data_IF_283648723601
#
_entry.id   IF_283648723601
#
_cell.length_a   1.000
_cell.length_b   1.000
_cell.length_c   1.000
_cell.angle_alpha   90.00
_cell.angle_beta   90.00
_cell.angle_gamma   90.00
#
_symmetry.space_group_name_H-M   'P 1'
#
loop_
_entity.id
_entity.type
_entity.pdbx_description
1 polymer ?
#
# COMPACT_ATOMS: atom_id res chain seq x y z
N UNK A 1 36.53 33.30 -8.62
CA UNK A 1 37.01 34.79 -9.24
C UNK A 1 36.12 34.45 -10.63
N UNK A 2 34.54 34.83 -10.40
CA UNK A 2 33.55 35.47 -11.37
C UNK A 2 32.90 36.40 -11.27
N UNK A 3 33.71 37.72 -11.51
CA UNK A 3 33.55 38.68 -11.23
C UNK A 3 33.87 39.39 -12.80
N UNK A 4 34.48 39.13 -14.06
CA UNK A 4 35.34 39.61 -15.17
C UNK A 4 34.16 39.59 -16.37
N UNK A 5 32.81 38.62 -16.06
CA UNK A 5 32.17 38.79 -17.69
C UNK A 5 31.30 39.96 -17.41
N UNK A 6 30.75 39.95 -15.98
CA UNK A 6 29.82 41.56 -15.80
C UNK A 6 30.46 42.63 -16.03
N UNK A 7 31.48 42.76 -15.77
CA UNK A 7 32.41 44.37 -15.93
C UNK A 7 32.78 44.32 -17.65
N UNK A 8 33.14 43.28 -18.29
CA UNK A 8 32.97 43.38 -19.95
C UNK A 8 31.93 43.70 -20.79
N UNK A 9 30.89 43.17 -20.36
CA UNK A 9 29.27 43.79 -20.87
C UNK A 9 28.92 45.56 -20.46
N UNK A 10 29.25 45.64 -19.26
CA UNK A 10 28.96 46.87 -18.67
C UNK A 10 30.31 47.85 -19.63
N UNK A 11 31.47 47.58 -19.94
CA UNK A 11 32.79 48.14 -20.85
C UNK A 11 31.91 48.72 -22.27
N UNK A 12 31.61 47.33 -22.65
CA UNK A 12 31.24 47.30 -24.20
C UNK A 12 29.72 48.51 -24.22
N UNK A 13 28.87 48.57 -23.25
CA UNK A 13 27.65 49.36 -23.09
C UNK A 13 28.21 50.80 -23.06
N UNK A 14 29.11 50.56 -23.20
CA UNK A 14 29.75 52.21 -22.63
C UNK A 14 30.49 52.87 -23.97
N UNK A 15 30.86 52.17 -24.52
CA UNK A 15 31.75 52.05 -26.06
C UNK A 15 30.71 52.15 -27.37
N UNK A 16 29.87 51.44 -26.79
CA UNK A 16 28.53 51.69 -27.77
C UNK A 16 27.45 52.32 -27.97
N UNK A 17 27.19 53.14 -26.63
CA UNK A 17 26.04 53.88 -26.77
C UNK A 17 27.10 55.45 -27.05
N UNK A 18 28.58 55.65 -27.78
CA UNK A 18 28.86 56.57 -28.64
C UNK A 18 28.57 56.61 -29.94
N UNK A 19 28.14 55.87 -30.52
CA UNK A 19 28.43 55.54 -32.01
C UNK A 19 27.40 55.15 -33.12
N UNK A 20 25.70 55.34 -32.35
CA UNK A 20 24.38 54.67 -32.84
C UNK A 20 23.21 55.24 -31.91
N UNK A 21 22.12 55.97 -32.73
CA UNK A 21 21.09 56.07 -32.30
C UNK A 21 20.40 56.05 -31.27
N UNK A 22 20.31 56.40 -30.11
CA UNK A 22 20.10 55.79 -28.53
C UNK A 22 18.72 55.13 -28.66
N UNK A 23 17.76 54.76 -29.36
CA UNK A 23 16.63 54.05 -29.07
C UNK A 23 16.21 52.61 -29.10
N UNK A 24 17.08 52.58 -30.39
CA UNK A 24 16.46 51.15 -31.12
C UNK A 24 17.98 49.87 -30.00
N UNK A 25 19.02 50.69 -29.97
CA UNK A 25 20.25 49.82 -29.56
C UNK A 25 19.52 49.77 -28.15
N UNK A 26 19.22 50.43 -27.07
CA UNK A 26 19.00 50.60 -25.71
C UNK A 26 17.39 49.80 -25.96
N UNK A 27 16.86 49.45 -26.20
CA UNK A 27 15.94 48.44 -26.41
C UNK A 27 16.31 46.87 -26.87
N UNK A 28 17.01 46.87 -27.77
CA UNK A 28 17.42 45.40 -28.09
C UNK A 28 18.50 45.16 -27.02
N UNK A 29 19.75 46.11 -26.55
CA UNK A 29 20.15 45.34 -25.47
C UNK A 29 19.21 45.20 -24.41
N UNK A 30 18.63 45.47 -24.03
CA UNK A 30 17.31 45.59 -22.89
C UNK A 30 17.08 43.77 -23.12
N UNK A 31 16.40 43.65 -24.07
CA UNK A 31 16.03 42.44 -24.52
C UNK A 31 17.18 41.45 -24.52
N UNK A 32 18.24 41.61 -24.92
CA UNK A 32 19.53 40.64 -24.63
C UNK A 32 19.81 40.02 -23.68
N UNK A 33 19.90 41.21 -22.78
CA UNK A 33 20.27 41.52 -21.08
C UNK A 33 19.09 40.31 -20.67
N UNK A 34 17.72 40.54 -20.73
CA UNK A 34 16.39 39.75 -20.46
C UNK A 34 16.29 38.58 -20.77
N UNK A 35 17.05 38.16 -21.75
CA UNK A 35 16.89 36.79 -22.79
C UNK A 35 18.53 36.24 -21.81
N UNK A 36 19.67 36.69 -21.27
CA UNK A 36 20.25 36.18 -21.20
C UNK A 36 19.89 36.10 -19.73
N UNK A 37 19.52 36.58 -19.01
CA UNK A 37 19.18 36.61 -16.98
C UNK A 37 17.85 35.25 -17.20
N UNK A 38 17.29 35.58 -18.24
CA UNK A 38 16.28 34.13 -18.11
C UNK A 38 16.83 33.22 -18.38
N UNK A 39 18.20 33.09 -19.23
CA UNK A 39 18.78 31.41 -19.28
C UNK A 39 19.44 31.42 -18.13
N UNK A 40 20.01 32.36 -17.69
CA UNK A 40 20.77 31.94 -16.44
C UNK A 40 19.79 31.02 -15.12
N UNK A 41 19.04 31.47 -15.03
CA UNK A 41 17.62 31.93 -14.12
C UNK A 41 17.43 30.06 -14.50
N UNK A 42 16.97 29.48 -15.85
CA UNK A 42 16.58 29.02 -16.02
C UNK A 42 17.33 27.57 -16.00
N UNK A 43 18.76 27.71 -16.55
CA UNK A 43 19.71 26.88 -15.91
C UNK A 43 20.06 26.82 -14.73
N UNK A 44 20.08 27.79 -13.65
CA UNK A 44 20.03 27.53 -12.42
C UNK A 44 19.08 26.28 -11.83
N UNK A 45 17.63 26.62 -12.25
CA UNK A 45 16.76 25.58 -11.92
C UNK A 45 16.85 24.03 -12.51
N UNK A 46 17.54 23.94 -14.01
CA UNK A 46 17.81 22.90 -14.24
C UNK A 46 18.57 22.03 -13.31
N UNK A 47 19.91 22.74 -12.90
CA UNK A 47 20.95 22.62 -12.13
C UNK A 47 20.41 21.89 -11.36
N UNK A 48 19.24 22.43 -10.35
CA UNK A 48 18.70 22.04 -9.01
C UNK A 48 18.12 20.36 -9.18
N UNK A 49 17.10 20.80 -10.31
CA UNK A 49 16.64 19.30 -10.57
C UNK A 49 17.41 18.39 -10.72
N UNK A 50 18.26 18.63 -11.87
CA UNK A 50 19.67 17.51 -12.01
C UNK A 50 20.16 16.99 -10.99
N UNK A 51 20.98 17.67 -10.21
CA UNK A 51 21.19 17.51 -8.99
C UNK A 51 20.72 16.60 -7.82
N UNK A 52 19.41 17.33 -7.54
CA UNK A 52 18.20 15.91 -6.59
C UNK A 52 18.15 14.81 -7.28
N UNK A 53 18.09 14.42 -8.68
CA UNK A 53 18.17 13.19 -9.47
C UNK A 53 18.97 12.63 -9.04
N UNK A 54 20.73 12.83 -9.39
CA UNK A 54 21.43 12.70 -9.63
C UNK A 54 21.95 11.75 -7.67
N UNK A 55 21.50 12.62 -7.12
CA UNK A 55 21.65 12.65 -5.44
C UNK A 55 21.01 11.12 -5.24
N UNK A 56 19.29 11.30 -5.50
CA UNK A 56 18.47 10.19 -6.01
C UNK A 56 18.84 8.85 -6.72
N UNK A 57 19.61 8.97 -7.66
CA UNK A 57 19.95 7.92 -8.60
C UNK A 57 21.28 7.75 -8.55
N UNK A 58 22.22 7.59 -7.39
CA UNK A 58 23.36 7.43 -6.58
C UNK A 58 24.37 7.94 -8.02
N UNK A 59 24.82 9.08 -7.95
CA UNK A 59 25.20 9.55 -9.14
C UNK A 59 24.94 9.69 -10.75
N UNK A 60 24.09 9.21 -11.04
CA UNK A 60 23.27 9.47 -12.56
C UNK A 60 22.38 9.73 -12.90
N UNK A 61 22.37 11.25 -13.23
CA UNK A 61 21.30 11.55 -13.10
C UNK A 61 20.76 11.08 -14.71
N UNK A 62 18.87 11.06 -14.67
CA UNK A 62 18.48 11.09 -16.37
C UNK A 62 17.94 11.65 -16.81
N UNK A 63 18.09 12.44 -17.86
CA UNK A 63 17.29 13.26 -18.48
C UNK A 63 16.57 13.04 -19.23
N UNK A 64 15.08 11.68 -18.58
CA UNK A 64 13.83 11.92 -19.36
C UNK A 64 13.36 12.21 -18.06
N UNK A 65 13.96 11.44 -16.45
CA UNK A 65 13.21 12.07 -15.28
C UNK A 65 13.30 13.08 -15.46
N UNK A 66 13.80 14.05 -15.33
CA UNK A 66 14.82 15.25 -15.54
C UNK A 66 13.40 16.71 -16.02
N UNK A 67 13.71 16.21 -17.16
CA UNK A 67 12.59 16.33 -18.17
C UNK A 67 11.08 16.40 -18.03
N UNK A 68 10.79 14.98 -17.57
CA UNK A 68 9.48 14.49 -16.91
C UNK A 68 9.18 15.79 -15.84
N UNK A 69 10.10 15.97 -14.19
CA UNK A 69 9.66 17.01 -13.37
C UNK A 69 10.10 18.42 -13.85
N UNK A 70 10.78 18.87 -14.62
CA UNK A 70 10.92 20.08 -14.79
C UNK A 70 9.64 20.60 -15.60
N UNK A 71 8.94 19.94 -17.16
CA UNK A 71 7.62 19.71 -18.04
C UNK A 71 6.11 19.88 -16.53
N UNK A 72 6.34 18.96 -15.68
CA UNK A 72 5.46 19.07 -14.74
C UNK A 72 5.39 20.21 -13.75
N UNK A 73 6.33 20.52 -13.40
CA UNK A 73 6.57 21.73 -12.56
C UNK A 73 6.12 23.26 -13.37
N UNK A 74 6.78 23.32 -14.27
CA UNK A 74 6.73 24.70 -14.93
C UNK A 74 5.88 24.58 -16.64
N UNK A 75 4.70 24.33 -16.55
CA UNK A 75 4.27 24.10 -18.23
C UNK A 75 4.68 25.16 -18.81
N UNK A 76 4.99 26.56 -18.66
CA UNK A 76 5.56 27.34 -19.66
C UNK A 76 6.42 26.96 -20.57
N UNK A 77 7.19 25.92 -20.03
CA UNK A 77 8.37 25.15 -20.70
C UNK A 77 8.05 24.60 -21.51
N UNK A 78 6.88 23.90 -21.90
CA UNK A 78 6.10 23.03 -22.77
C UNK A 78 6.36 23.36 -24.34
N UNK A 79 6.48 25.11 -24.12
CA UNK A 79 6.54 25.58 -25.49
C UNK A 79 8.26 25.61 -26.83
N UNK A 80 8.55 25.34 -25.48
CA UNK A 80 10.27 25.37 -25.73
C UNK A 80 11.19 24.19 -25.29
N UNK A 81 10.25 23.22 -25.61
CA UNK A 81 10.14 21.72 -24.57
C UNK A 81 11.77 21.40 -25.39
N UNK A 82 12.15 21.42 -26.75
CA UNK A 82 13.48 21.33 -27.62
C UNK A 82 14.19 21.91 -26.95
N UNK A 83 14.54 23.30 -26.80
CA UNK A 83 15.28 24.11 -26.45
C UNK A 83 16.00 23.50 -24.21
N UNK A 84 15.36 23.06 -23.95
CA UNK A 84 14.84 23.33 -22.78
C UNK A 84 15.85 21.76 -22.79
N UNK A 85 15.61 20.86 -23.25
CA UNK A 85 16.21 19.10 -23.50
C UNK A 85 17.25 19.33 -23.81
N UNK A 86 18.01 20.34 -24.50
CA UNK A 86 19.51 20.72 -24.84
C UNK A 86 20.14 21.01 -23.96
N UNK A 87 19.76 21.94 -22.52
CA UNK A 87 19.83 22.30 -21.99
C UNK A 87 19.93 21.74 -20.63
N UNK A 88 19.24 21.33 -20.46
CA UNK A 88 19.57 19.54 -19.49
C UNK A 88 20.77 18.55 -19.77
N UNK A 89 20.27 18.37 -21.30
CA UNK A 89 21.48 17.40 -21.55
C UNK A 89 23.08 17.93 -21.40
N UNK A 90 23.16 19.27 -21.56
CA UNK A 90 24.37 19.85 -20.86
C UNK A 90 24.52 19.31 -19.90
N UNK A 91 23.86 20.13 -18.61
CA UNK A 91 23.95 20.14 -17.38
C UNK A 91 23.72 18.56 -16.62
N UNK A 92 23.33 17.70 -17.32
CA UNK A 92 23.20 16.31 -16.78
C UNK A 92 24.71 15.86 -17.08
N UNK A 93 25.29 16.26 -18.28
CA UNK A 93 26.83 15.50 -18.67
C UNK A 93 27.94 16.28 -17.67
N UNK A 94 27.41 17.78 -17.06
CA UNK A 94 28.35 18.42 -16.35
C UNK A 94 28.48 18.00 -14.60
N UNK A 95 27.15 17.01 -14.09
CA UNK A 95 26.82 16.96 -12.98
C UNK A 95 27.32 15.12 -13.38
N UNK A 96 26.88 15.01 -13.91
CA UNK A 96 27.74 13.27 -14.29
C UNK A 96 29.32 13.08 -14.10
N UNK A 97 29.85 14.01 -13.93
CA UNK A 97 31.46 14.64 -14.35
C UNK A 97 31.86 14.66 -12.70
N UNK A 98 30.57 15.04 -11.82
CA UNK A 98 31.23 15.02 -10.46
C UNK A 98 31.34 13.58 -9.89
N UNK A 99 31.63 13.76 -8.31
CA UNK A 99 31.60 12.78 -7.67
C UNK A 99 30.72 13.14 -6.99
N UNK A 100 29.68 12.03 -6.40
CA UNK A 100 28.44 11.73 -5.81
C UNK A 100 28.74 12.43 -4.35
N UNK A 101 29.71 12.51 -3.43
CA UNK A 101 29.87 13.52 -2.76
C UNK A 101 29.59 15.07 -2.82
N UNK A 102 30.13 15.65 -4.08
CA UNK A 102 30.28 16.75 -4.74
C UNK A 102 29.23 16.91 -5.33
N UNK A 103 28.51 16.36 -5.83
CA UNK A 103 26.95 16.51 -6.41
C UNK A 103 26.07 16.86 -4.67
N UNK A 104 26.24 16.02 -3.35
CA UNK A 104 25.55 16.02 -2.73
C UNK A 104 25.53 17.82 -1.76
N UNK A 105 27.46 17.94 -1.83
CA UNK A 105 27.59 19.26 -1.56
C UNK A 105 27.19 20.36 -1.68
N UNK A 106 27.30 20.37 -3.44
CA UNK A 106 26.99 20.90 -3.94
C UNK A 106 25.17 21.57 -4.07
N UNK A 107 24.41 20.52 -3.92
CA UNK A 107 23.12 20.24 -4.00
C UNK A 107 22.37 21.00 -2.40
N UNK A 108 23.34 20.57 -1.67
CA UNK A 108 23.09 21.43 -0.58
C UNK A 108 23.32 23.20 -0.11
N UNK A 109 24.52 23.37 -0.89
CA UNK A 109 24.81 24.77 -1.54
C UNK A 109 23.88 25.37 -1.64
N UNK A 110 22.96 24.71 -3.00
CA UNK A 110 21.80 25.41 -4.09
C UNK A 110 20.45 25.72 -2.85
N UNK A 111 19.97 23.83 -2.39
CA UNK A 111 18.67 23.91 -2.27
C UNK A 111 19.00 22.73 -1.61
N UNK A 112 19.38 23.30 0.26
CA UNK A 112 19.40 22.69 1.24
C UNK A 112 18.23 21.22 2.12
N UNK A 113 16.96 22.27 0.89
CA UNK A 113 15.30 21.82 1.47
C UNK A 113 14.94 20.27 0.86
N UNK A 114 15.84 20.28 -0.37
CA UNK A 114 15.55 18.65 -0.93
C UNK A 114 16.54 17.85 -0.55
N UNK A 115 17.48 17.86 0.28
CA UNK A 115 18.28 17.13 1.34
C UNK A 115 18.03 17.26 2.19
N UNK A 116 17.18 18.05 2.65
CA UNK A 116 16.11 17.79 4.25
C UNK A 116 15.01 16.61 4.24
N UNK A 117 14.50 16.32 2.91
CA UNK A 117 13.44 15.42 2.89
C UNK A 117 14.15 14.22 2.95
N UNK A 118 15.54 13.96 2.68
CA UNK A 118 15.96 12.53 2.92
C UNK A 118 16.41 12.19 4.36
N UNK A 119 16.68 13.58 5.21
CA UNK A 119 17.44 13.54 6.63
C UNK A 119 15.89 13.08 7.38
N UNK A 120 15.17 13.49 7.04
CA UNK A 120 13.91 13.42 8.19
C UNK A 120 13.30 11.80 7.49
N UNK A 121 14.29 11.22 6.70
CA UNK A 121 14.13 9.57 6.57
C UNK A 121 14.68 8.82 7.77
N UNK A 122 16.04 9.50 8.41
CA UNK A 122 17.09 8.81 8.94
C UNK A 122 16.69 8.55 10.58
N UNK A 123 16.14 7.38 10.86
CA UNK A 123 16.55 7.20 12.41
C UNK A 123 15.21 7.65 13.67
N UNK A 124 14.00 7.54 13.68
CA UNK A 124 12.94 7.12 14.46
C UNK A 124 13.74 5.67 14.04
N UNK A 125 13.78 4.59 15.39
CA UNK A 125 14.16 3.01 15.48
C UNK A 125 12.25 3.02 15.14
N UNK A 126 12.02 2.23 13.88
CA UNK A 126 10.93 2.06 13.17
C UNK A 126 10.35 0.85 13.79
N UNK A 127 10.61 0.18 15.06
CA UNK A 127 10.12 -0.49 15.93
C UNK A 127 8.46 -0.14 15.89
N UNK A 128 8.04 -1.80 15.43
CA UNK A 128 6.66 -1.50 15.67
C UNK A 128 6.33 -1.25 17.20
N UNK A 129 4.89 -0.97 17.81
CA UNK A 129 4.61 -0.18 18.77
C UNK A 129 4.65 -1.88 19.48
N UNK A 130 4.45 -1.55 20.76
CA UNK A 130 4.45 -2.85 21.32
C UNK A 130 2.85 -3.13 21.44
N UNK A 131 2.51 -4.27 21.34
CA UNK A 131 1.40 -5.51 21.83
C UNK A 131 0.48 -4.83 22.87
N UNK A 132 -0.55 -4.95 23.05
CA UNK A 132 -1.39 -4.29 24.58
C UNK A 132 -1.28 -5.17 25.02
N UNK A 133 -1.63 -5.72 26.12
CA UNK A 133 -1.26 -6.92 27.42
C UNK A 133 -0.28 -7.88 26.71
N UNK A 134 1.08 -7.66 26.50
CA UNK A 134 1.98 -8.19 26.33
C UNK A 134 2.52 -8.97 27.79
N UNK A 135 2.09 -8.23 28.73
CA UNK A 135 2.62 -8.75 30.53
C UNK A 135 1.60 -9.12 30.73
N UNK A 136 0.02 -9.67 30.39
CA UNK A 136 -1.11 -9.83 30.80
C UNK A 136 -0.92 -11.92 30.69
N UNK A 137 -0.53 -12.03 29.28
CA UNK A 137 -0.05 -13.17 29.25
C UNK A 137 1.17 -13.92 28.82
N UNK A 138 1.13 -14.88 29.17
CA UNK A 138 2.94 -15.62 29.53
C UNK A 138 3.77 -15.94 28.03
N UNK A 139 2.74 -15.72 27.44
CA UNK A 139 3.57 -16.04 25.46
C UNK A 139 2.73 -15.48 24.23
N UNK A 140 3.32 -15.05 23.80
CA UNK A 140 2.85 -14.65 22.26
C UNK A 140 2.42 -15.47 21.34
N UNK A 141 1.07 -15.16 20.71
CA UNK A 141 0.87 -16.38 19.92
C UNK A 141 0.74 -16.14 18.51
N UNK A 142 1.26 -16.08 17.14
CA UNK A 142 0.86 -15.23 16.31
C UNK A 142 0.36 -16.54 15.04
N UNK A 143 -0.70 -16.14 14.51
CA UNK A 143 -0.86 -16.94 13.33
C UNK A 143 -0.98 -16.30 11.68
N UNK A 144 -0.61 -16.76 10.80
CA UNK A 144 -0.90 -16.91 9.48
C UNK A 144 -1.66 -17.90 9.25
N UNK A 145 -2.96 -17.82 8.38
CA UNK A 145 -4.14 -18.10 8.14
C UNK A 145 -4.16 -17.58 6.66
N UNK A 146 -3.17 -18.60 5.86
CA UNK A 146 -3.72 -18.20 4.10
C UNK A 146 -4.99 -19.56 4.05
N UNK A 147 -6.12 -18.73 2.97
CA UNK A 147 -6.37 -19.53 1.91
C UNK A 147 -5.41 -20.07 1.32
N UNK A 148 -5.49 -21.35 0.76
CA UNK A 148 -4.75 -22.24 -0.19
C UNK A 148 -5.37 -21.96 -1.52
N UNK A 149 -5.20 -21.03 -1.84
CA UNK A 149 -5.59 -20.53 -3.37
C UNK A 149 -5.07 -20.85 -4.71
N UNK A 150 -3.65 -21.26 -4.06
CA UNK A 150 -1.88 -21.25 -4.27
C UNK A 150 -0.77 -20.45 -3.92
N UNK A 151 0.38 -20.30 -4.54
CA UNK A 151 1.44 -19.54 -4.21
C UNK A 151 1.41 -18.27 -2.68
N UNK A 152 1.61 -18.17 -1.81
CA UNK A 152 1.76 -16.43 -1.58
C UNK A 152 2.71 -15.50 -2.44
N UNK A 153 1.38 -14.55 -2.19
CA UNK A 153 2.40 -13.14 -3.26
C UNK A 153 2.86 -11.91 -2.59
N UNK A 154 2.91 -10.76 -2.87
CA UNK A 154 3.75 -9.57 -2.43
C UNK A 154 2.23 -9.43 -0.95
N UNK A 155 1.16 -9.06 -1.29
CA UNK A 155 0.33 -8.94 -0.68
C UNK A 155 0.05 -9.65 0.86
N UNK A 156 0.70 -11.05 0.88
CA UNK A 156 0.90 -12.07 1.90
C UNK A 156 1.86 -11.53 2.68
N UNK A 157 3.22 -11.23 2.27
CA UNK A 157 4.50 -10.78 3.01
C UNK A 157 4.37 -9.51 4.01
N UNK A 158 3.26 -8.63 3.72
CA UNK A 158 3.21 -7.50 5.07
C UNK A 158 2.41 -8.27 6.21
N UNK A 159 1.34 -9.43 6.20
CA UNK A 159 1.36 -9.75 6.90
C UNK A 159 1.65 -11.06 7.62
N UNK A 160 2.99 -11.61 6.82
CA UNK A 160 3.71 -12.87 7.32
C UNK A 160 5.24 -11.92 8.16
N UNK A 161 5.53 -11.03 7.84
CA UNK A 161 6.63 -10.24 7.64
C UNK A 161 6.29 -9.50 9.36
N UNK A 162 5.26 -9.07 9.62
CA UNK A 162 4.37 -8.32 10.64
C UNK A 162 4.43 -9.85 12.11
N UNK A 163 3.77 -10.80 12.06
CA UNK A 163 3.43 -11.42 12.77
C UNK A 163 4.82 -12.38 13.29
N UNK A 164 5.70 -12.29 11.96
CA UNK A 164 7.04 -12.97 12.62
C UNK A 164 7.82 -12.16 13.11
N UNK A 165 8.26 -10.76 12.78
CA UNK A 165 8.68 -9.52 13.72
C UNK A 165 8.14 -9.64 15.03
N UNK A 166 6.63 -9.67 15.59
CA UNK A 166 6.23 -9.87 17.20
C UNK A 166 6.57 -11.36 17.12
N UNK A 167 6.80 -12.48 16.89
CA UNK A 167 6.94 -13.49 17.45
C UNK A 167 8.84 -13.35 17.84
N UNK A 168 9.60 -12.79 16.89
CA UNK A 168 10.92 -12.37 17.59
C UNK A 168 10.96 -11.26 18.44
N UNK A 169 10.11 -10.62 18.62
CA UNK A 169 10.12 -9.48 19.55
C UNK A 169 10.15 -9.99 20.80
N UNK A 170 8.97 -11.29 20.90
CA UNK A 170 8.35 -11.50 22.23
C UNK A 170 8.89 -13.21 22.92
N UNK A 171 9.82 -13.84 21.68
CA UNK A 171 9.95 -15.32 21.66
C UNK A 171 9.15 -15.60 21.96
N UNK A 172 8.01 -15.52 20.79
CA UNK A 172 6.52 -16.44 20.84
C UNK A 172 6.16 -17.34 19.97
N UNK A 173 5.25 -17.59 19.97
CA UNK A 173 5.06 -18.98 18.86
C UNK A 173 4.25 -18.56 17.45
N UNK A 174 4.85 -18.93 15.87
CA UNK A 174 3.69 -18.58 15.28
C UNK A 174 2.98 -19.99 14.71
N UNK A 175 1.97 -19.66 14.30
CA UNK A 175 1.04 -20.71 14.00
C UNK A 175 1.13 -20.66 12.46
N UNK A 176 0.85 -21.53 11.38
CA UNK A 176 0.55 -21.89 10.09
C UNK A 176 -0.93 -22.46 10.32
N UNK A 177 -2.01 -21.78 10.02
CA UNK A 177 -3.09 -22.29 9.79
C UNK A 177 -3.90 -22.13 8.39
N UNK A 178 -4.08 -23.45 7.92
CA UNK A 178 -4.65 -23.33 6.52
C UNK A 178 -6.59 -23.19 6.47
N UNK A 179 -6.57 -22.09 6.02
CA UNK A 179 -8.04 -21.48 6.38
C UNK A 179 -8.79 -22.45 5.08
N UNK A 180 -8.68 -23.97 5.23
CA UNK A 180 -9.35 -24.77 4.10
C UNK A 180 -10.95 -24.45 3.77
N UNK A 181 -11.76 -24.47 5.35
CA UNK A 181 -13.37 -24.48 4.81
C UNK A 181 -13.87 -23.54 4.24
N UNK A 182 -13.08 -22.50 3.66
CA UNK A 182 -14.02 -21.29 2.79
C UNK A 182 -13.99 -22.02 1.39
N UNK A 183 -14.06 -22.80 0.48
CA UNK A 183 -14.16 -23.10 -0.74
C UNK A 183 -15.60 -23.14 -1.17
N UNK A 184 -15.41 -22.62 -2.47
CA UNK A 184 -16.76 -22.20 -2.83
C UNK A 184 -16.32 -23.03 -4.92
N UNK A 185 -17.07 -23.02 -6.02
CA UNK A 185 -17.01 -23.32 -6.96
C UNK A 185 -16.10 -22.21 -7.86
N UNK A 186 -16.34 -20.92 -7.31
CA UNK A 186 -15.56 -19.42 -7.36
C UNK A 186 -14.35 -19.61 -6.25
N UNK A 187 -14.17 -19.82 -5.61
CA UNK A 187 -12.72 -20.08 -5.04
C UNK A 187 -12.63 -21.68 -4.51
N UNK A 188 -11.56 -22.29 -5.46
CA UNK A 188 -11.43 -23.28 -5.28
C UNK A 188 -10.29 -23.57 -4.10
N UNK A 189 -9.90 -24.86 -3.74
CA UNK A 189 -8.78 -24.96 -2.80
C UNK A 189 -7.81 -26.07 -3.82
N UNK A 190 -6.50 -25.13 -4.26
CA UNK A 190 -5.26 -25.89 -4.68
C UNK A 190 -4.59 -26.63 -4.13
N UNK A 191 -4.09 -27.90 -4.66
CA UNK A 191 -3.52 -28.97 -3.71
C UNK A 191 -2.05 -29.05 -3.48
N UNK A 192 -1.74 -28.40 -4.82
CA UNK A 192 -0.10 -27.71 -4.91
C UNK A 192 0.29 -26.65 -3.88
N UNK A 193 -1.17 -25.39 -3.24
CA UNK A 193 -0.61 -24.79 -2.39
C UNK A 193 -0.21 -25.20 -1.24
N UNK A 194 -0.88 -26.19 -0.21
CA UNK A 194 -0.38 -26.83 0.55
C UNK A 194 1.53 -27.00 0.67
N UNK A 195 1.77 -27.44 -0.33
CA UNK A 195 3.21 -27.30 -0.36
C UNK A 195 4.02 -25.67 -0.72
N UNK A 196 3.29 -24.82 -1.84
CA UNK A 196 3.56 -23.61 -2.13
C UNK A 196 3.94 -22.47 -1.27
N UNK A 197 2.57 -22.64 -0.12
CA UNK A 197 2.84 -21.96 0.87
C UNK A 197 3.92 -21.96 1.85
N UNK A 198 3.92 -23.01 2.27
CA UNK A 198 5.12 -23.55 3.30
C UNK A 198 6.89 -22.87 2.55
N UNK A 199 6.82 -23.25 0.82
CA UNK A 199 8.00 -23.14 0.25
C UNK A 199 8.08 -21.58 0.19
N UNK A 200 7.51 -20.61 0.38
CA UNK A 200 7.30 -19.09 0.23
C UNK A 200 7.56 -18.61 1.79
N UNK A 201 6.95 -19.38 2.68
CA UNK A 201 7.62 -18.81 4.31
C UNK A 201 9.13 -18.99 4.31
N UNK A 202 9.63 -20.14 4.34
CA UNK A 202 11.00 -20.29 3.62
C UNK A 202 11.69 -19.38 2.80
N UNK A 203 11.31 -19.60 1.74
CA UNK A 203 11.96 -18.52 1.18
C UNK A 203 12.27 -16.81 1.78
N UNK A 204 11.36 -16.45 2.44
CA UNK A 204 10.76 -15.22 3.23
C UNK A 204 11.84 -15.25 4.40
N UNK A 205 12.37 -16.53 4.91
CA UNK A 205 13.20 -16.43 6.37
C UNK A 205 12.25 -16.70 7.20
N UNK A 206 10.95 -16.94 7.32
CA UNK A 206 10.10 -16.66 8.04
C UNK A 206 9.65 -18.84 8.85
N UNK A 207 9.97 -18.95 10.25
CA UNK A 207 9.66 -20.38 10.84
C UNK A 207 8.25 -20.37 11.49
N UNK A 208 7.68 -21.36 11.33
CA UNK A 208 6.85 -21.50 12.57
C UNK A 208 6.93 -22.81 13.19
N UNK A 209 6.07 -23.16 14.60
CA UNK A 209 6.19 -24.31 15.24
C UNK A 209 5.07 -25.06 15.01
N UNK A 210 3.75 -24.59 14.74
CA UNK A 210 3.03 -25.50 14.16
C UNK A 210 1.97 -25.45 13.19
N UNK A 211 1.34 -26.62 12.44
CA UNK A 211 0.21 -26.26 11.63
C UNK A 211 -0.84 -26.60 11.96
N UNK A 212 -1.78 -26.75 11.18
CA UNK A 212 -3.10 -26.36 11.52
C UNK A 212 -4.17 -26.63 10.42
N UNK A 213 -4.79 -27.38 9.80
CA UNK A 213 -5.70 -27.63 8.88
C UNK A 213 -7.16 -27.24 9.57
N UNK A 214 -8.10 -26.63 8.72
CA UNK A 214 -9.00 -25.60 10.08
C UNK A 214 -10.31 -26.78 9.42
N UNK A 215 -10.25 -27.36 8.20
CA UNK A 215 -11.02 -28.44 7.96
C UNK A 215 -10.81 -29.71 9.01
N UNK A 216 -9.81 -30.03 9.58
CA UNK A 216 -9.64 -31.39 10.37
C UNK A 216 -10.15 -30.96 11.97
N UNK A 217 -10.78 -29.60 11.79
CA UNK A 217 -11.84 -29.31 13.11
C UNK A 217 -13.10 -28.96 12.68
N UNK A 218 -13.78 -29.22 12.08
CA UNK A 218 -14.94 -29.48 11.51
C UNK A 218 -15.85 -29.67 12.97
N UNK A 219 -15.48 -30.83 13.27
CA UNK A 219 -15.79 -31.26 14.72
C UNK A 219 -16.46 -30.55 15.65
N UNK A 220 -15.29 -29.54 16.16
CA UNK A 220 -15.02 -28.75 17.21
C UNK A 220 -16.28 -27.64 16.71
N UNK A 221 -16.19 -27.07 15.27
CA UNK A 221 -17.45 -25.95 15.18
C UNK A 221 -18.37 -26.33 15.19
N UNK A 222 -19.30 -28.11 14.42
CA UNK A 222 -20.42 -28.15 14.82
C UNK A 222 -20.50 -28.38 16.06
N UNK A 223 -19.66 -28.86 16.94
CA UNK A 223 -19.76 -28.85 18.77
C UNK A 223 -20.37 -27.13 18.95
N UNK A 224 -19.26 -26.48 18.95
CA UNK A 224 -20.05 -24.69 19.01
C UNK A 224 -21.29 -24.76 18.28
N UNK A 225 -21.48 -24.82 17.25
CA UNK A 225 -23.13 -24.79 16.66
C UNK A 225 -23.80 -25.14 17.17
N UNK A 226 -24.13 -26.19 17.75
CA UNK A 226 -25.45 -26.99 18.58
C UNK A 226 -25.17 -26.38 19.97
N UNK A 227 -23.86 -26.26 20.98
CA UNK A 227 -24.18 -24.98 22.08
C UNK A 227 -24.61 -23.52 21.58
N UNK A 228 -24.37 -23.37 20.79
CA UNK A 228 -25.08 -21.82 20.13
C UNK A 228 -26.69 -22.00 19.78
N UNK A 229 -27.16 -23.28 19.46
CA UNK A 229 -28.52 -23.76 19.03
C UNK A 229 -29.00 -23.53 20.35
N UNK A 230 -28.65 -24.74 21.26
CA UNK A 230 -29.19 -25.37 22.24
C UNK A 230 -29.48 -23.46 23.39
N UNK A 231 -28.58 -22.76 23.39
CA UNK A 231 -28.60 -21.59 23.99
C UNK A 231 -29.51 -20.64 23.55
N UNK A 232 -30.23 -21.19 22.13
CA UNK A 232 -30.88 -20.34 21.76
C UNK A 232 -30.01 -18.90 21.13
N UNK A 233 -28.82 -18.93 20.96
CA UNK A 233 -28.47 -17.51 20.22
C UNK A 233 -27.63 -17.70 19.23
N UNK A 234 -28.00 -18.92 18.73
CA UNK A 234 -28.45 -19.06 17.16
C UNK A 234 -29.94 -19.64 16.72
N UNK A 235 -30.01 -19.80 15.25
CA UNK A 235 -31.08 -20.51 14.51
C UNK A 235 -30.92 -21.04 13.42
N UNK A 236 -31.64 -21.78 12.89
CA UNK A 236 -31.41 -22.54 11.33
C UNK A 236 -32.25 -21.41 10.27
N UNK A 237 -31.76 -21.20 9.62
CA UNK A 237 -32.48 -20.31 8.34
C UNK A 237 -32.24 -20.97 6.93
N UNK A 238 -33.88 -20.80 6.79
CA UNK A 238 -33.75 -22.02 4.79
C UNK A 238 -34.69 -20.55 4.45
N UNK A 239 -35.01 -19.30 4.60
CA UNK A 239 -35.37 -18.84 3.74
C UNK A 239 -34.51 -18.21 2.55
N UNK A 240 -34.72 -18.01 1.15
CA UNK A 240 -34.01 -17.64 0.26
C UNK A 240 -32.64 -16.59 0.48
N UNK A 241 -31.97 -16.65 0.16
CA UNK A 241 -30.51 -15.75 0.61
C UNK A 241 -31.01 -14.18 -0.08
N UNK A 242 -31.39 -14.14 -1.21
CA UNK A 242 -32.01 -12.67 -1.70
C UNK A 242 -32.98 -12.26 -1.09
N UNK A 243 -34.13 -12.71 -1.12
CA UNK A 243 -34.82 -12.14 0.27
C UNK A 243 -34.67 -12.11 0.96
N UNK A 244 -34.03 -12.93 1.94
CA UNK A 244 -33.46 -12.57 3.11
C UNK A 244 -33.10 -11.44 3.42
N UNK A 245 -31.50 -11.59 2.54
CA UNK A 245 -31.19 -9.87 2.17
C UNK A 245 -32.06 -8.89 2.37
N UNK A 246 -33.12 -8.81 1.47
CA UNK A 246 -33.68 -7.80 0.91
C UNK A 246 -34.88 -7.34 1.90
N UNK A 247 -35.58 -8.13 2.28
CA UNK A 247 -36.74 -7.69 3.46
C UNK A 247 -36.47 -8.34 4.51
N UNK A 248 -35.25 -9.37 5.24
CA UNK A 248 -34.71 -8.81 6.45
C UNK A 248 -33.35 -7.80 6.80
N UNK A 249 -32.39 -8.57 6.24
CA UNK A 249 -30.97 -7.65 6.67
C UNK A 249 -31.05 -5.95 6.12
N UNK A 250 -31.76 -5.84 5.03
CA UNK A 250 -31.50 -4.38 4.84
C UNK A 250 -32.55 -3.37 5.63
N UNK A 251 -33.82 -4.22 5.78
CA UNK A 251 -34.87 -3.54 6.89
C UNK A 251 -34.66 -3.51 8.45
N UNK A 252 -33.72 -4.40 8.86
CA UNK A 252 -33.47 -4.64 10.08
C UNK A 252 -34.96 -5.11 10.80
N UNK A 253 -35.11 -5.98 10.33
CA UNK A 253 -36.30 -7.00 10.52
C UNK A 253 -36.29 -8.60 10.30
N UNK A 254 -36.51 -9.09 11.80
CA UNK A 254 -35.77 -10.70 12.09
C UNK A 254 -37.00 -11.41 10.87
N UNK A 255 -36.42 -12.75 10.69
CA UNK A 255 -37.36 -13.76 9.77
C UNK A 255 -37.86 -14.65 10.66
N UNK A 256 -38.77 -15.30 10.22
CA UNK A 256 -39.98 -16.02 10.97
C UNK A 256 -38.78 -17.28 11.89
N UNK A 257 -37.77 -17.61 11.16
CA UNK A 257 -36.74 -18.53 11.42
C UNK A 257 -36.13 -18.22 12.83
N UNK A 258 -36.08 -17.18 12.74
CA UNK A 258 -35.15 -16.75 14.57
C UNK A 258 -35.99 -16.50 15.74
N UNK A 259 -37.32 -17.31 15.57
CA UNK A 259 -38.67 -17.18 16.71
C UNK A 259 -38.86 -18.48 16.55
N UNK A 260 -37.88 -19.60 15.89
CA UNK A 260 -38.27 -21.04 16.50
C UNK A 260 -37.47 -21.52 17.48
N UNK A 261 -38.01 -22.77 18.08
CA UNK A 261 -37.74 -23.26 19.26
C UNK A 261 -36.38 -23.95 19.36
N UNK A 262 -35.85 -24.03 20.23
CA UNK A 262 -34.37 -24.97 19.95
C UNK A 262 -35.01 -26.43 19.67
N UNK A 263 -35.82 -26.74 20.27
CA UNK A 263 -36.10 -28.40 19.24
C UNK A 263 -36.26 -28.17 17.83
N UNK A 264 -36.99 -27.37 17.30
CA UNK A 264 -36.42 -27.06 15.96
C UNK A 264 -35.65 -26.74 15.10
N UNK A 265 -34.80 -25.71 16.04
CA UNK A 265 -33.41 -25.60 15.27
C UNK A 265 -32.57 -26.28 15.39
N UNK A 266 -32.70 -27.31 16.20
CA UNK A 266 -31.68 -28.84 16.09
C UNK A 266 -32.37 -29.84 15.27
N UNK A 267 -33.78 -29.77 15.34
CA UNK A 267 -34.32 -30.74 13.94
C UNK A 267 -33.43 -30.23 13.04
N UNK A 268 -33.81 -28.88 12.44
CA UNK A 268 -33.43 -28.41 11.15
C UNK A 268 -31.63 -28.64 11.00
N UNK A 269 -31.11 -28.42 12.26
CA UNK A 269 -29.81 -28.47 11.98
C UNK A 269 -29.16 -30.08 11.68
N UNK A 270 -29.90 -31.03 12.09
CA UNK A 270 -29.86 -32.51 11.49
C UNK A 270 -29.74 -32.45 10.18
N UNK A 271 -30.98 -31.86 9.91
CA UNK A 271 -31.62 -31.96 8.45
C UNK A 271 -30.29 -31.07 7.07
N UNK A 272 -29.36 -30.10 7.78
CA UNK A 272 -28.27 -29.91 7.16
C UNK A 272 -27.69 -30.82 7.13
N UNK A 273 -26.83 -31.73 8.37
CA UNK A 273 -25.84 -32.57 8.06
C UNK A 273 -26.24 -33.85 7.48
N UNK A 274 -27.58 -34.00 7.27
CA UNK A 274 -28.04 -35.41 7.01
C UNK A 274 -28.26 -35.45 5.31
N UNK A 275 -28.15 -34.29 4.47
CA UNK A 275 -28.33 -33.69 3.15
C UNK A 275 -29.63 -33.43 2.69
N UNK A 276 -30.63 -33.53 3.69
CA UNK A 276 -32.50 -33.35 3.38
C UNK A 276 -32.34 -31.66 3.02
N UNK A 277 -31.43 -30.95 3.26
CA UNK A 277 -31.22 -29.51 2.33
C UNK A 277 -30.00 -29.53 1.10
N UNK A 278 -30.68 -28.80 0.10
CA UNK A 278 -29.62 -28.91 -1.02
C UNK A 278 -29.17 -27.68 -0.67
N UNK A 279 -27.59 -28.08 -1.62
CA UNK A 279 -26.23 -26.89 -1.31
C UNK A 279 -26.92 -25.17 -1.42
N UNK A 280 -26.65 -24.68 -0.21
CA UNK A 280 -27.12 -23.23 0.17
C UNK A 280 -28.27 -23.19 0.72
N UNK A 281 -29.15 -24.44 0.71
CA UNK A 281 -30.57 -24.42 1.02
C UNK A 281 -30.95 -24.28 2.61
N UNK A 282 -30.21 -24.39 3.50
CA UNK A 282 -30.12 -23.66 4.83
C UNK A 282 -28.75 -23.22 5.07
N UNK A 283 -28.75 -21.90 6.25
CA UNK A 283 -27.79 -21.67 7.35
C UNK A 283 -27.90 -21.67 8.35
N UNK A 284 -26.89 -21.73 9.30
CA UNK A 284 -26.94 -21.59 10.84
C UNK A 284 -26.70 -20.12 10.78
N UNK A 285 -27.41 -18.82 11.57
CA UNK A 285 -27.38 -17.34 11.96
C UNK A 285 -26.99 -17.25 13.23
N UNK A 286 -26.17 -16.58 13.81
CA UNK A 286 -25.57 -16.36 15.05
C UNK A 286 -26.84 -15.11 15.67
N UNK A 287 -27.63 -15.08 16.59
CA UNK A 287 -28.41 -14.22 16.88
C UNK A 287 -27.48 -12.76 17.56
N UNK A 288 -27.59 -11.41 16.39
CA UNK A 288 -26.81 -10.90 17.14
C UNK A 288 -27.60 -9.29 16.92
N UNK A 289 -28.90 -9.66 16.80
CA UNK A 289 -29.70 -8.66 16.68
C UNK A 289 -30.06 -7.76 15.39
N UNK A 290 -30.89 -7.32 14.95
CA UNK A 290 -31.01 -6.97 13.66
C UNK A 290 -31.16 -5.39 13.35
N UNK A 291 -31.30 -4.88 14.86
CA UNK A 291 -30.99 -3.66 14.94
C UNK A 291 -29.57 -3.39 15.52
N UNK A 292 -29.06 -3.76 14.77
CA UNK A 292 -27.60 -3.35 15.02
C UNK A 292 -26.70 -2.46 13.51
N UNK A 293 -26.15 -1.90 13.86
CA UNK A 293 -25.53 -0.45 12.75
C UNK A 293 -25.19 -0.66 12.14
N UNK A 294 -24.13 -1.63 11.88
CA UNK A 294 -23.65 -2.65 11.35
C UNK A 294 -24.24 -3.80 10.44
N UNK A 295 -24.54 -3.68 8.89
CA UNK A 295 -25.68 -4.76 8.51
C UNK A 295 -24.76 -5.85 8.53
N UNK A 296 -24.10 -6.20 8.16
CA UNK A 296 -22.52 -6.76 8.02
C UNK A 296 -23.07 -8.09 9.50
N UNK A 297 -23.23 -7.94 10.84
CA UNK A 297 -23.06 -7.75 11.72
C UNK A 297 -24.85 -8.53 11.92
N UNK A 298 -25.85 -8.31 11.32
CA UNK A 298 -27.40 -8.15 11.75
C UNK A 298 -27.44 -9.77 11.02
N UNK A 299 -27.71 -10.84 12.83
CA UNK A 299 -27.96 -12.33 12.13
C UNK A 299 -27.53 -12.60 11.24
N UNK A 300 -25.79 -12.87 11.14
CA UNK A 300 -24.96 -13.28 10.25
C UNK A 300 -24.73 -14.63 9.93
N UNK A 301 -24.37 -14.96 8.96
CA UNK A 301 -24.26 -16.72 8.75
C UNK A 301 -22.52 -17.08 9.28
N UNK A 302 -22.76 -18.46 10.22
CA UNK A 302 -22.11 -18.49 10.92
C UNK A 302 -21.54 -20.19 10.22
N UNK A 303 -22.46 -20.79 9.89
CA UNK A 303 -22.24 -22.22 8.96
C UNK A 303 -23.10 -22.26 7.70
N UNK A 304 -22.78 -22.90 6.77
CA UNK A 304 -23.46 -22.85 5.41
C UNK A 304 -23.51 -24.05 4.96
N UNK A 305 -24.40 -24.96 3.74
CA UNK A 305 -24.12 -26.08 3.20
C UNK A 305 -23.60 -25.79 2.09
N UNK A 306 -22.03 -26.80 1.59
CA UNK A 306 -21.47 -26.19 0.29
C UNK A 306 -21.41 -27.62 -0.16
#
# INVERSE_FOLDING_TARGET
>A
MPYNLHFAVLFLLDFFSSIVPPVNVKLLLLTISMEMFWLDELEFEIRKVVLDNAVKYEGKPNVKSVMGALLGSRTDLRKRANEVKEIVSKVVKDVEKMTLEAQRSELRDIAPELLEQEVKVEAESKELPELPNVDTWPKVVMRLAPFPSGPLHIGNARMVVLNDYYVKRYEGELILVFDDTIGSVEKQVETEAFDMIPEGLDYLGVKWHRTVYKSDRLDIFYKYAVDLLKKGEAYVCDCDAGLWRKEHKIKGKPCSCSILSVDESLSRWEMMLDGTYPERGAAVRLKTGMDNPDPAMRDHVILRIS
#
